data_IF_263107834919
#
_entry.id   IF_263107834919
#
_cell.length_a   1.000
_cell.length_b   1.000
_cell.length_c   1.000
_cell.angle_alpha   90.00
_cell.angle_beta   90.00
_cell.angle_gamma   90.00
#
_symmetry.space_group_name_H-M   'P 1'
#
loop_
_entity.id
_entity.type
_entity.pdbx_description
1 polymer ?
#
# COMPACT_ATOMS: atom_id res chain seq x y z
N UNK A 1 3.52 -1.06 17.48
CA UNK A 1 2.75 -2.50 16.57
C UNK A 1 2.12 -2.33 15.69
N UNK A 2 2.40 -2.22 14.54
CA UNK A 2 1.69 -1.98 12.73
C UNK A 2 0.64 -2.63 13.34
N UNK A 3 -0.69 -1.51 13.16
CA UNK A 3 -1.87 -2.94 12.81
C UNK A 3 -2.23 -3.23 11.52
N UNK A 4 -3.05 -4.40 11.29
CA UNK A 4 -3.41 -4.19 10.26
C UNK A 4 -4.18 -3.37 9.40
N UNK A 5 -4.87 -2.39 9.87
CA UNK A 5 -5.40 -1.64 9.76
C UNK A 5 -5.03 -0.21 9.24
N UNK A 6 -3.87 -0.36 10.22
CA UNK A 6 -2.18 0.83 9.54
C UNK A 6 -1.88 0.33 8.04
N UNK A 7 -1.34 -1.02 7.89
CA UNK A 7 -1.33 -1.39 6.78
C UNK A 7 -2.01 -1.17 5.85
N UNK A 8 -3.50 -1.80 6.15
CA UNK A 8 -4.36 -1.50 4.77
C UNK A 8 -4.77 -0.06 4.17
N UNK A 9 -4.81 0.89 5.57
CA UNK A 9 -5.01 2.20 5.22
C UNK A 9 -3.70 3.03 4.06
N UNK A 10 -2.66 2.64 4.64
CA UNK A 10 -1.58 3.51 3.39
C UNK A 10 -1.90 2.73 2.36
N UNK A 11 -1.78 1.37 1.92
CA UNK A 11 -1.77 0.45 0.89
C UNK A 11 -3.07 1.21 0.00
N UNK A 12 -4.30 0.74 0.65
CA UNK A 12 -5.98 1.01 0.00
C UNK A 12 -5.65 2.72 -0.57
N UNK A 13 -5.28 3.62 0.12
CA UNK A 13 -5.35 5.28 -0.01
C UNK A 13 -4.16 5.50 -1.26
N UNK A 14 -3.32 4.42 -1.45
CA UNK A 14 -2.64 4.71 -2.65
C UNK A 14 -3.50 4.20 -4.16
N UNK A 15 -4.02 3.05 -3.54
CA UNK A 15 -4.78 2.60 -4.72
C UNK A 15 -6.26 3.59 -4.71
N UNK A 16 -6.82 4.42 -3.98
CA UNK A 16 -7.77 5.39 -4.21
C UNK A 16 -7.50 6.31 -5.09
N UNK A 17 -6.04 6.96 -4.76
CA UNK A 17 -5.43 8.09 -5.02
C UNK A 17 -4.95 7.68 -6.75
N UNK A 18 -4.36 6.51 -6.91
CA UNK A 18 -4.03 6.13 -8.32
C UNK A 18 -5.23 4.95 -8.95
N UNK A 19 -6.16 4.89 -9.39
CA UNK A 19 -7.33 3.77 -9.16
C UNK A 19 -7.39 3.03 -10.76
N UNK A 20 -5.94 3.24 -11.33
CA UNK A 20 -5.35 2.76 -12.73
C UNK A 20 -4.47 1.23 -12.32
N UNK A 21 -3.93 1.93 -11.00
CA UNK A 21 -3.27 0.62 -10.33
C UNK A 21 -4.07 -0.61 -9.81
N UNK A 22 -3.53 -1.61 -9.96
CA UNK A 22 -4.09 -2.66 -9.09
C UNK A 22 -4.14 -3.50 -8.04
N UNK A 23 -2.79 -3.02 -7.53
CA UNK A 23 -2.10 -3.78 -6.26
C UNK A 23 -1.19 -2.29 -5.70
N UNK A 24 -0.68 -2.55 -4.25
CA UNK A 24 0.07 -1.47 -3.67
C UNK A 24 0.73 -2.33 -2.49
N UNK A 25 1.98 -2.25 -3.01
CA UNK A 25 2.92 -3.31 -1.74
C UNK A 25 3.88 -1.82 -0.85
N UNK A 26 4.03 -1.94 0.67
CA UNK A 26 4.83 -1.20 1.09
C UNK A 26 5.25 -2.03 2.28
N UNK A 27 6.41 -1.58 2.61
CA UNK A 27 7.45 -1.73 3.54
C UNK A 27 6.87 -2.05 4.54
N UNK A 28 6.60 -3.11 5.80
CA UNK A 28 6.61 -2.69 7.28
C UNK A 28 7.11 -1.79 8.11
N UNK A 29 8.68 -1.93 7.81
CA UNK A 29 9.81 -1.10 7.76
C UNK A 29 9.35 0.19 7.80
N UNK A 30 9.04 0.90 7.06
CA UNK A 30 8.78 2.12 6.51
C UNK A 30 7.26 2.98 7.38
N UNK A 31 6.62 1.81 7.89
CA UNK A 31 5.96 2.19 9.28
C UNK A 31 6.03 2.24 10.26
N UNK A 32 6.21 3.13 11.50
CA UNK A 32 6.62 3.52 12.58
C UNK A 32 5.91 2.80 13.62
N UNK A 33 4.62 3.45 13.58
CA UNK A 33 4.03 3.32 14.32
C UNK A 33 2.20 3.15 13.85
N UNK A 34 0.99 3.08 14.85
CA UNK A 34 -0.35 3.43 14.58
C UNK A 34 -0.71 4.80 14.64
N UNK A 35 -1.44 5.74 13.99
CA UNK A 35 -2.05 6.60 14.70
C UNK A 35 -2.76 6.93 15.72
N UNK A 36 -2.46 7.77 17.00
CA UNK A 36 -2.81 7.71 17.94
C UNK A 36 -4.08 8.03 17.96
N UNK A 37 -4.98 7.70 19.03
CA UNK A 37 -6.58 8.23 19.02
C UNK A 37 -7.06 9.61 19.45
N UNK A 38 -7.50 10.57 18.72
CA UNK A 38 -7.87 11.66 18.82
C UNK A 38 -7.83 12.63 17.52
N UNK A 39 -7.94 13.82 17.71
CA UNK A 39 -7.68 14.32 16.48
C UNK A 39 -6.39 14.28 15.58
N UNK A 40 -6.80 13.53 14.63
CA UNK A 40 -5.75 12.82 13.65
C UNK A 40 -4.75 14.68 12.78
N UNK A 41 -3.32 15.20 13.57
CA UNK A 41 -2.78 16.17 12.93
C UNK A 41 -2.10 15.57 11.67
N UNK A 42 -1.21 16.36 11.23
CA UNK A 42 -0.08 16.32 10.12
C UNK A 42 0.85 15.37 10.61
N UNK A 43 1.17 15.75 11.84
CA UNK A 43 2.05 15.36 12.25
C UNK A 43 2.03 14.00 12.97
N UNK A 44 0.59 13.56 13.27
CA UNK A 44 0.53 11.99 13.37
C UNK A 44 0.78 11.43 12.47
N UNK A 45 0.68 11.74 11.15
CA UNK A 45 0.83 11.02 10.29
C UNK A 45 1.98 11.07 9.74
N UNK A 46 2.87 12.34 9.48
CA UNK A 46 4.26 12.11 9.54
C UNK A 46 5.07 10.92 11.04
N UNK A 47 4.28 11.46 11.53
CA UNK A 47 4.71 9.77 12.85
C UNK A 47 4.66 8.18 12.96
N UNK A 48 3.67 8.08 11.63
CA UNK A 48 3.69 6.96 11.12
C UNK A 48 4.39 6.80 9.94
N UNK A 49 4.67 7.34 9.23
CA UNK A 49 5.36 7.12 7.81
C UNK A 49 6.76 8.81 7.76
N UNK A 50 7.50 8.49 8.65
CA UNK A 50 9.03 9.56 8.55
C UNK A 50 9.75 9.78 7.68
N UNK A 51 9.60 8.91 6.60
CA UNK A 51 10.42 9.26 5.57
C UNK A 51 10.27 9.69 4.25
N UNK A 52 10.81 10.02 4.06
CA UNK A 52 10.57 11.57 2.61
C UNK A 52 10.35 10.41 1.28
N UNK A 53 10.25 8.90 0.83
CA UNK A 53 9.76 8.27 0.04
C UNK A 53 8.66 8.96 -1.08
N UNK A 54 9.02 8.26 -2.07
CA UNK A 54 7.76 8.80 -3.40
C UNK A 54 6.92 7.28 -3.55
N UNK A 55 6.02 7.32 -4.27
CA UNK A 55 5.55 6.37 -5.04
C UNK A 55 5.73 6.38 -6.36
N UNK A 56 6.21 4.66 -6.46
CA UNK A 56 7.06 4.22 -8.29
C UNK A 56 6.00 3.46 -8.68
N UNK A 57 5.46 3.88 -9.54
CA UNK A 57 4.72 2.38 -10.48
C UNK A 57 5.44 1.70 -11.86
N UNK A 58 5.35 0.26 -11.43
CA UNK A 58 5.28 -0.65 -12.15
C UNK A 58 4.81 -1.46 -12.71
N UNK A 59 5.15 -2.33 -14.02
CA UNK A 59 4.36 -3.50 -14.43
C UNK A 59 5.12 -4.75 -14.18
N UNK A 60 4.21 -5.86 -13.23
CA UNK A 60 4.98 -6.85 -13.07
C UNK A 60 3.73 -7.85 -13.71
N UNK A 61 4.66 -9.04 -14.14
CA UNK A 61 3.55 -10.05 -14.69
C UNK A 61 3.09 -10.37 -13.00
N UNK A 62 1.91 -11.25 -12.81
CA UNK A 62 1.18 -12.40 -11.88
C UNK A 62 2.50 -13.42 -11.04
N UNK A 63 3.57 -14.15 -12.11
CA UNK A 63 4.38 -14.61 -11.26
C UNK A 63 5.68 -13.56 -10.35
N UNK A 64 5.73 -12.98 -10.69
CA UNK A 64 6.77 -11.69 -10.53
C UNK A 64 6.13 -10.90 -8.97
N UNK A 65 4.63 -10.60 -9.21
CA UNK A 65 3.90 -10.13 -8.28
C UNK A 65 4.06 -10.87 -7.34
N UNK A 66 3.37 -12.19 -7.46
CA UNK A 66 3.72 -13.34 -6.49
C UNK A 66 4.38 -13.33 -5.19
N UNK A 67 5.24 -13.52 -5.94
CA UNK A 67 7.28 -13.01 -5.68
C UNK A 67 7.19 -12.06 -4.24
N UNK A 68 6.67 -11.38 -4.67
CA UNK A 68 6.76 -9.89 -4.10
C UNK A 68 5.86 -9.62 -3.23
N UNK A 69 4.68 -9.90 -2.95
CA UNK A 69 3.25 -10.54 -2.24
C UNK A 69 3.82 -11.02 -0.94
N UNK A 70 4.85 -12.21 -1.60
CA UNK A 70 4.96 -13.43 -0.43
C UNK A 70 5.75 -12.89 0.74
N UNK A 71 6.40 -11.38 0.50
CA UNK A 71 7.77 -11.21 1.38
C UNK A 71 7.25 -11.17 2.45
N UNK A 72 7.76 -11.29 4.18
CA UNK A 72 7.84 -11.26 5.34
C UNK A 72 7.54 -10.11 5.66
N UNK A 73 8.45 -9.41 5.03
CA UNK A 73 7.98 -7.37 5.42
C UNK A 73 7.12 -6.78 4.51
N UNK A 74 6.01 -7.31 3.39
CA UNK A 74 5.08 -7.00 3.04
C UNK A 74 3.55 -6.34 3.57
N UNK A 75 3.35 -5.31 3.39
CA UNK A 75 2.08 -4.80 3.71
C UNK A 75 1.03 -4.70 2.07
N UNK A 76 0.38 -4.96 2.11
CA UNK A 76 -0.58 -4.96 0.37
C UNK A 76 -1.57 -4.72 0.44
N UNK A 77 -2.04 -3.96 -0.40
CA UNK A 77 -3.48 -3.80 -0.75
C UNK A 77 -4.00 -4.06 -2.11
N UNK A 78 -5.00 -3.79 -1.90
CA UNK A 78 -5.99 -4.46 -3.69
C UNK A 78 -5.75 -5.70 -3.79
N UNK A 79 -5.59 -6.57 -3.00
CA UNK A 79 -5.27 -7.94 -3.28
C UNK A 79 -5.53 -8.71 -1.67
N UNK A 80 -5.99 -9.82 -1.81
CA UNK A 80 -6.37 -10.69 -0.58
C UNK A 80 -5.88 -12.07 -0.68
N UNK A 81 -5.37 -12.83 0.06
CA UNK A 81 -4.96 -14.68 0.06
C UNK A 81 -6.19 -15.29 0.91
N UNK A 82 -6.43 -15.95 -0.40
CA UNK A 82 -7.05 -17.64 0.16
C UNK A 82 -6.45 -18.71 -0.59
N UNK A 83 -6.73 -19.34 0.49
CA UNK A 83 -5.83 -20.95 -0.08
C UNK A 83 -4.31 -20.90 -0.16
N UNK A 84 -3.68 -20.02 0.34
CA UNK A 84 -2.02 -19.33 -0.34
C UNK A 84 -2.33 -19.21 -1.54
N UNK A 85 -3.06 -18.87 -2.36
CA UNK A 85 -3.25 -18.11 -3.99
C UNK A 85 -3.55 -16.50 -3.45
N UNK A 86 -3.38 -15.80 -4.66
CA UNK A 86 -3.58 -14.15 -4.03
C UNK A 86 -4.88 -13.77 -5.74
N UNK A 87 -5.86 -12.83 -4.85
CA UNK A 87 -7.05 -12.64 -5.47
C UNK A 87 -6.99 -11.25 -5.42
N UNK A 88 -7.49 -10.16 -6.58
CA UNK A 88 -7.70 -9.00 -6.70
C UNK A 88 -9.19 -8.93 -6.12
N UNK A 89 -8.92 -7.73 -5.17
CA UNK A 89 -9.94 -7.48 -4.27
C UNK A 89 -11.30 -6.93 -5.67
N UNK A 90 -10.69 -5.99 -6.44
CA UNK A 90 -11.64 -5.21 -7.41
C UNK A 90 -12.52 -6.53 -7.97
N UNK A 91 -11.99 -7.33 -8.57
CA UNK A 91 -12.87 -8.29 -9.17
C UNK A 91 -12.84 -9.75 -8.58
N UNK A 92 -12.07 -10.35 -7.52
CA UNK A 92 -12.55 -11.31 -6.72
C UNK A 92 -11.78 -12.30 -8.00
N UNK A 93 -10.69 -11.99 -8.96
CA UNK A 93 -10.28 -13.10 -9.67
C UNK A 93 -8.97 -13.51 -9.03
N UNK A 94 -8.58 -14.84 -8.96
CA UNK A 94 -6.98 -15.00 -9.06
C UNK A 94 -6.11 -14.33 -9.75
N UNK A 95 -5.33 -14.02 -9.47
CA UNK A 95 -3.77 -13.31 -9.96
C UNK A 95 -3.40 -14.89 -11.09
N UNK A 96 -3.68 -14.27 -12.18
CA UNK A 96 -2.82 -14.84 -13.32
C UNK A 96 -1.44 -14.83 -13.63
N UNK A 97 -0.28 -15.42 -13.68
CA UNK A 97 1.27 -16.01 -13.98
C UNK A 97 1.59 -14.96 -14.99
N UNK A 98 0.88 -14.67 -16.16
CA UNK A 98 1.22 -14.26 -16.97
C UNK A 98 0.52 -12.65 -17.82
N UNK A 99 -0.19 -12.76 -17.08
CA UNK A 99 -1.18 -11.08 -16.57
C UNK A 99 0.08 -10.25 -16.54
N UNK A 100 -0.32 -9.08 -16.42
CA UNK A 100 0.39 -7.75 -16.15
C UNK A 100 -0.24 -7.06 -15.44
N UNK A 101 0.65 -6.74 -13.97
CA UNK A 101 -0.64 -5.78 -13.02
C UNK A 101 0.81 -4.49 -12.90
N UNK A 102 -0.35 -3.29 -12.76
CA UNK A 102 0.02 -1.89 -12.48
C UNK A 102 0.29 -2.44 -10.94
N UNK A 103 1.41 -2.00 -10.57
CA UNK A 103 2.21 -2.43 -8.97
C UNK A 103 2.21 -0.72 -8.51
N UNK A 104 2.02 -0.22 -7.17
CA UNK A 104 2.47 0.69 -6.59
C UNK A 104 3.97 0.28 -5.15
N UNK A 105 4.72 1.06 -5.61
CA UNK A 105 5.63 0.34 -3.91
C UNK A 105 6.16 1.67 -3.93
N UNK A 106 6.99 2.18 -2.80
CA UNK A 106 7.73 3.11 -2.66
C UNK A 106 9.31 3.32 -3.03
N UNK A 107 10.09 4.36 -3.59
CA UNK A 107 11.30 4.86 -4.02
C UNK A 107 12.83 3.55 -3.17
N UNK A 108 11.91 3.51 -1.79
CA UNK A 108 13.31 2.92 -1.14
C UNK A 108 13.44 1.06 -1.46
N UNK A 109 11.76 0.51 -1.81
CA UNK A 109 12.06 -1.05 -2.34
C UNK A 109 12.40 -1.07 -3.39
N UNK A 110 11.99 0.05 -3.89
CA UNK A 110 12.59 0.10 -5.39
C UNK A 110 14.00 -0.09 -6.09
N UNK A 111 14.99 0.58 -5.15
CA UNK A 111 16.26 0.71 -4.88
C UNK A 111 16.58 -0.32 -4.45
N UNK A 112 15.41 -1.28 -3.81
CA UNK A 112 16.04 -2.64 -2.81
C UNK A 112 16.10 -3.07 -1.66
N UNK A 113 15.51 -1.70 -0.84
CA UNK A 113 15.84 -2.04 0.68
C UNK A 113 14.63 -3.33 1.10
N UNK A 114 15.23 -3.54 2.26
CA UNK A 114 14.27 -4.53 3.07
C UNK A 114 13.66 -6.24 1.78
N UNK A 115 14.86 -6.48 1.43
CA UNK A 115 14.81 -7.36 0.03
C UNK A 115 13.89 -7.45 -0.71
N UNK A 116 13.51 -5.99 -1.50
CA UNK A 116 13.15 -5.88 -3.07
C UNK A 116 13.69 -5.58 -4.41
N UNK A 117 15.29 -5.97 -4.17
CA UNK A 117 16.25 -5.73 -5.14
C UNK A 117 15.84 -6.26 -6.57
N UNK A 118 14.70 -7.11 -6.31
CA UNK A 118 14.24 -7.72 -7.58
C UNK A 118 13.06 -6.58 -8.66
N UNK A 119 12.46 -5.86 -7.69
CA UNK A 119 11.59 -4.73 -8.80
C UNK A 119 12.39 -4.24 -9.14
N UNK A 120 13.12 -2.96 -9.31
CA UNK A 120 14.21 -3.05 -10.73
C UNK A 120 15.06 -3.86 -11.70
N UNK A 121 14.80 -4.94 -11.44
CA UNK A 121 15.53 -5.74 -12.03
C UNK A 121 14.04 -6.47 -13.20
N UNK A 122 12.39 -6.53 -12.30
CA UNK A 122 11.45 -7.12 -13.06
C UNK A 122 11.10 -5.32 -13.89
N UNK A 123 11.10 -4.72 -13.59
CA UNK A 123 10.82 -3.08 -14.25
C UNK A 123 11.80 -2.07 -14.01
N UNK A 124 12.61 -2.33 -14.84
CA UNK A 124 14.11 -1.49 -14.73
C UNK A 124 13.57 0.19 -15.02
N UNK A 125 12.11 0.35 -15.91
CA UNK A 125 11.44 1.45 -16.61
C UNK A 125 10.44 1.88 -15.60
N UNK A 126 10.19 1.88 -14.16
CA UNK A 126 9.39 1.96 -13.09
C UNK A 126 9.85 3.41 -12.90
N UNK A 127 7.87 3.99 -13.11
CA UNK A 127 7.62 5.27 -13.32
C UNK A 127 7.86 6.13 -12.14
N UNK A 128 8.74 7.09 -11.60
CA UNK A 128 8.87 7.53 -10.50
C UNK A 128 7.36 8.87 -10.69
N UNK A 129 6.82 8.80 -9.44
CA UNK A 129 5.61 9.46 -9.93
C UNK A 129 5.92 11.10 -9.23
N UNK A 130 6.75 11.04 -8.51
CA UNK A 130 7.16 12.06 -7.68
C UNK A 130 5.97 13.02 -6.57
N UNK A 131 5.15 12.05 -6.19
CA UNK A 131 4.63 11.79 -5.09
C UNK A 131 4.80 11.41 -3.65
N UNK A 132 4.66 12.20 -2.98
CA UNK A 132 5.16 11.82 -1.82
C UNK A 132 4.17 10.92 -1.03
N UNK A 133 5.06 9.80 -0.78
CA UNK A 133 3.88 8.34 -0.50
C UNK A 133 2.60 8.56 1.08
N UNK A 134 2.70 9.88 1.84
CA UNK A 134 2.12 9.92 2.69
C UNK A 134 0.84 11.01 1.90
N UNK A 135 1.05 11.99 0.64
CA UNK A 135 -0.10 12.32 0.54
C UNK A 135 -1.17 11.82 0.11
N UNK A 136 -1.33 10.82 -0.38
CA UNK A 136 -2.81 9.80 -0.46
C UNK A 136 -3.76 9.39 0.72
N UNK A 137 -2.56 9.28 1.55
CA UNK A 137 -2.81 8.87 3.30
C UNK A 137 -3.76 10.17 3.54
N UNK A 138 -3.41 11.09 3.55
CA UNK A 138 -3.82 12.36 4.08
C UNK A 138 -4.78 12.64 3.39
N UNK A 139 -4.72 12.67 1.95
CA UNK A 139 -5.66 13.48 1.13
C UNK A 139 -7.44 12.19 1.65
N UNK A 140 -6.97 11.02 1.98
CA UNK A 140 -8.00 10.16 2.15
C UNK A 140 -8.22 10.50 3.51
N UNK A 141 -7.70 10.42 4.08
CA UNK A 141 -7.89 11.00 6.09
C UNK A 141 -9.31 12.30 5.96
N UNK A 142 -9.15 13.37 4.77
CA UNK A 142 -9.19 14.35 5.43
C UNK A 142 -10.94 14.42 4.08
N UNK A 143 -11.39 13.33 3.84
CA UNK A 143 -12.18 13.14 2.61
C UNK A 143 -13.67 12.33 3.49
N UNK A 144 -12.98 11.26 4.70
CA UNK A 144 -13.91 10.47 5.06
C UNK A 144 -14.91 11.21 6.23
N UNK A 145 -14.08 12.61 6.37
CA UNK A 145 -15.76 13.54 7.25
C UNK A 145 -15.66 12.77 9.04
N UNK A 146 -14.80 12.63 9.51
CA UNK A 146 -14.55 11.59 10.76
C UNK A 146 -14.67 12.70 11.68
N UNK A 147 -15.84 12.20 13.00
CA UNK A 147 -15.69 13.28 14.07
C UNK A 147 -15.92 12.37 15.46
N UNK A 148 -15.82 12.67 16.53
CA UNK A 148 -15.81 11.92 17.61
C UNK A 148 -17.13 10.64 17.15
N UNK A 149 -18.56 11.15 16.73
CA UNK A 149 -19.77 10.61 16.94
C UNK A 149 -19.43 9.86 16.15
N UNK A 150 -18.58 9.68 14.81
CA UNK A 150 -18.19 8.94 13.55
C UNK A 150 -16.51 8.64 13.07
N UNK A 151 -16.10 7.98 14.30
CA UNK A 151 -14.51 7.88 14.19
C UNK A 151 -13.86 7.39 12.67
N UNK A 152 -12.84 7.53 12.75
CA UNK A 152 -12.26 6.67 11.53
C UNK A 152 -11.94 5.67 11.48
N UNK A 153 -11.77 4.64 12.61
CA UNK A 153 -11.60 3.75 12.62
C UNK A 153 -12.74 2.59 11.87
N UNK A 154 -14.11 2.81 11.82
CA UNK A 154 -15.02 1.86 10.64
C UNK A 154 -14.52 2.02 9.40
N UNK A 155 -13.83 3.42 8.77
CA UNK A 155 -13.53 3.76 7.32
C UNK A 155 -12.37 2.65 6.99
N UNK A 156 -11.21 2.81 8.35
CA UNK A 156 -10.23 2.03 7.80
C UNK A 156 -10.64 0.26 8.21
N UNK A 157 -11.24 -0.05 9.30
CA UNK A 157 -11.69 -1.55 8.95
C UNK A 157 -12.22 -2.03 8.01
N UNK A 158 -13.42 -1.28 6.98
CA UNK A 158 -13.33 -1.89 5.79
C UNK A 158 -12.27 -1.73 4.72
N UNK A 159 -11.22 -0.75 4.76
CA UNK A 159 -10.21 -1.36 3.82
C UNK A 159 -9.26 -2.56 4.02
N UNK A 160 -9.45 -3.18 5.53
CA UNK A 160 -9.01 -4.24 5.50
C UNK A 160 -10.03 -5.40 5.03
N UNK A 161 -10.83 -5.26 4.20
CA UNK A 161 -11.68 -6.64 3.85
C UNK A 161 -11.40 -6.95 2.60
N UNK A 162 -11.60 -8.58 2.36
CA UNK A 162 -11.33 -8.85 1.16
C UNK A 162 -12.25 -8.60 0.19
#
# INVERSE_FOLDING_TARGET
QRSQGMQSLITEAWLWAYPAADVAITNLGGMRTDLPPGDITLADVVGVMPFDNVIVELQLTGEQLDMMLGQPSAAVGGVYRDNFRWYLKATGEELDSDEIYTVLVNDFMYAGGDDYALLSVYDPDGYNTAINWRQPVIDWIMVQDSSPENPIDAAIAELSLP
#
